data_IF_960678701059
#
_entry.id   IF_960678701059
#
_cell.length_a   1.000
_cell.length_b   1.000
_cell.length_c   1.000
_cell.angle_alpha   90.00
_cell.angle_beta   90.00
_cell.angle_gamma   90.00
#
_symmetry.space_group_name_H-M   'P 1'
#
loop_
_entity.id
_entity.type
_entity.pdbx_description
1 polymer ?
#
# COMPACT_ATOMS: atom_id res chain seq x y z
N UNK A 1 -54.52 -7.28 -10.81
CA UNK A 1 -53.38 -6.49 -9.82
C UNK A 1 -53.28 -7.27 -8.35
N UNK A 2 -52.85 -8.14 -8.15
CA UNK A 2 -52.40 -8.73 -6.51
C UNK A 2 -51.12 -9.43 -6.93
N UNK A 3 -50.39 -10.08 -7.90
CA UNK A 3 -49.81 -10.85 -7.97
C UNK A 3 -48.11 -10.44 -7.92
N UNK A 4 -48.60 -9.20 -8.43
CA UNK A 4 -47.61 -7.63 -8.39
C UNK A 4 -46.54 -6.89 -7.45
N UNK A 5 -47.81 -7.34 -6.18
CA UNK A 5 -47.23 -6.63 -5.15
C UNK A 5 -46.42 -7.70 -4.68
N UNK A 6 -46.35 -9.28 -4.38
CA UNK A 6 -46.04 -10.12 -3.67
C UNK A 6 -44.55 -10.51 -4.45
N UNK A 7 -44.37 -10.16 -5.42
CA UNK A 7 -42.68 -10.35 -6.04
C UNK A 7 -41.96 -9.36 -5.53
N UNK A 8 -42.53 -7.69 -5.89
CA UNK A 8 -41.79 -6.79 -5.07
C UNK A 8 -41.28 -6.83 -3.45
N UNK A 9 -42.08 -7.70 -2.83
CA UNK A 9 -42.06 -7.99 -1.22
C UNK A 9 -40.81 -8.76 -1.20
N UNK A 10 -40.92 -9.85 -1.98
CA UNK A 10 -39.66 -10.74 -2.06
C UNK A 10 -38.08 -10.24 -2.17
N UNK A 11 -38.29 -9.69 -3.03
CA UNK A 11 -36.53 -9.17 -3.55
C UNK A 11 -36.29 -8.11 -2.53
N UNK A 12 -36.99 -7.47 -1.33
CA UNK A 12 -36.90 -6.96 -0.34
C UNK A 12 -36.03 -7.22 0.70
N UNK A 13 -36.55 -8.89 0.79
CA UNK A 13 -35.86 -9.60 2.12
C UNK A 13 -34.50 -10.53 1.56
N UNK A 14 -33.65 -10.37 0.04
CA UNK A 14 -32.57 -11.04 -0.14
C UNK A 14 -31.16 -10.58 1.12
N UNK A 15 -30.92 -10.63 2.04
CA UNK A 15 -29.35 -9.97 2.82
C UNK A 15 -28.36 -10.02 1.80
N UNK A 16 -28.34 -9.16 2.01
CA UNK A 16 -27.26 -8.61 1.21
C UNK A 16 -25.74 -8.75 1.75
N UNK A 17 -25.12 -9.97 1.29
CA UNK A 17 -24.36 -10.35 2.28
C UNK A 17 -23.18 -9.15 1.28
N UNK A 18 -22.87 -8.03 2.57
CA UNK A 18 -21.54 -7.00 2.30
C UNK A 18 -20.27 -7.56 2.71
N UNK A 19 -19.74 -8.76 1.61
CA UNK A 19 -18.40 -8.88 1.73
C UNK A 19 -17.96 -7.81 1.82
N UNK A 20 -16.86 -7.86 3.26
CA UNK A 20 -15.90 -6.86 3.50
C UNK A 20 -15.03 -7.39 2.28
N UNK A 21 -14.46 -6.27 0.83
CA UNK A 21 -13.75 -7.09 0.11
C UNK A 21 -12.26 -6.42 0.62
N UNK A 22 -11.66 -8.13 0.99
CA UNK A 22 -10.19 -8.05 1.42
C UNK A 22 -9.70 -7.86 0.19
N UNK A 23 -9.03 -6.62 -0.36
CA UNK A 23 -8.58 -6.39 -1.28
C UNK A 23 -6.60 -7.52 -0.85
N UNK A 24 -6.26 -7.84 -1.80
CA UNK A 24 -5.32 -8.73 -1.95
C UNK A 24 -3.93 -7.60 -2.15
N UNK A 25 -2.96 -7.90 -0.95
CA UNK A 25 -1.37 -7.30 -0.84
C UNK A 25 -1.42 -7.51 -2.46
N UNK A 26 -0.78 -6.64 -3.37
CA UNK A 26 0.11 -6.85 -4.36
C UNK A 26 1.62 -7.42 -4.17
N UNK A 27 1.40 -8.57 -4.84
CA UNK A 27 2.62 -9.66 -4.69
C UNK A 27 3.84 -9.54 -4.98
N UNK A 28 4.07 -8.62 -5.76
CA UNK A 28 5.68 -8.43 -6.13
C UNK A 28 5.41 -7.37 -5.65
N UNK A 29 4.85 -5.94 -5.55
CA UNK A 29 6.07 -5.37 -4.11
C UNK A 29 6.33 -5.98 -2.74
N UNK A 30 4.94 -6.89 -2.23
CA UNK A 30 5.60 -7.72 -1.18
C UNK A 30 6.94 -8.32 -1.31
N UNK A 31 7.26 -9.40 -2.44
CA UNK A 31 8.25 -10.11 -2.57
C UNK A 31 10.02 -9.47 -2.64
N UNK A 32 9.26 -7.72 -3.49
CA UNK A 32 10.34 -6.76 -3.38
C UNK A 32 10.93 -6.36 -2.17
N UNK A 33 9.36 -6.05 -1.07
CA UNK A 33 10.11 -6.09 0.54
C UNK A 33 10.72 -7.13 0.87
N UNK A 34 10.23 -8.10 0.96
CA UNK A 34 11.07 -9.25 1.51
C UNK A 34 12.63 -9.35 0.93
N UNK A 35 12.84 -9.71 -0.05
CA UNK A 35 14.18 -9.62 -0.90
C UNK A 35 15.12 -7.83 -0.50
N UNK A 36 14.29 -7.28 -0.06
CA UNK A 36 15.06 -5.80 0.04
C UNK A 36 15.50 -6.42 1.71
N UNK A 37 14.98 -6.67 2.76
CA UNK A 37 14.79 -6.90 4.25
C UNK A 37 16.35 -7.99 3.87
N UNK A 38 15.73 -8.92 3.51
CA UNK A 38 16.42 -10.22 3.73
C UNK A 38 18.24 -9.59 3.19
N UNK A 39 17.88 -8.78 2.10
CA UNK A 39 19.27 -8.25 1.24
C UNK A 39 20.53 -7.37 3.01
N UNK A 40 19.76 -6.60 3.72
CA UNK A 40 20.31 -6.36 4.82
C UNK A 40 20.14 -6.60 6.48
N UNK A 41 20.13 -8.14 6.16
CA UNK A 41 19.59 -9.30 7.73
C UNK A 41 21.23 -9.17 8.22
N UNK A 42 21.05 -9.16 9.70
CA UNK A 42 22.55 -9.01 10.00
C UNK A 42 23.58 -10.50 9.64
N UNK A 43 23.12 -11.27 9.37
CA UNK A 43 23.94 -12.23 8.97
C UNK A 43 24.90 -11.66 7.57
N UNK A 44 23.66 -11.38 6.50
CA UNK A 44 24.23 -10.60 5.33
C UNK A 44 25.54 -9.05 5.89
N UNK A 45 25.34 -8.26 6.96
CA UNK A 45 25.91 -7.84 7.23
C UNK A 45 27.16 -7.89 7.96
N UNK A 46 27.44 -9.46 8.71
CA UNK A 46 28.31 -9.92 9.50
C UNK A 46 29.35 -10.38 8.29
N UNK A 47 28.54 -11.14 6.85
CA UNK A 47 29.32 -11.24 5.80
C UNK A 47 30.23 -10.20 5.00
N UNK A 48 29.89 -9.07 5.45
CA UNK A 48 29.84 -7.98 4.65
C UNK A 48 29.18 -7.98 2.99
N UNK A 49 28.55 -8.22 3.07
CA UNK A 49 27.68 -8.16 2.07
C UNK A 49 26.56 -7.44 1.89
N UNK A 50 26.31 -6.64 1.44
CA UNK A 50 25.62 -5.14 1.21
C UNK A 50 24.28 -4.98 -0.36
N UNK A 51 23.51 -4.73 0.24
CA UNK A 51 22.40 -5.03 -0.97
C UNK A 51 22.89 -4.07 -2.47
N UNK A 52 23.39 -4.54 -3.19
CA UNK A 52 23.62 -4.05 -4.47
C UNK A 52 22.53 -2.89 -5.64
N UNK A 53 23.29 -2.04 -5.69
CA UNK A 53 22.46 -0.89 -6.15
C UNK A 53 21.28 -1.11 -7.66
N UNK A 54 22.10 -2.30 -8.60
CA UNK A 54 21.08 -2.61 -9.14
C UNK A 54 19.85 -3.28 -8.70
N UNK A 55 19.95 -4.08 -7.36
CA UNK A 55 18.95 -4.82 -7.11
C UNK A 55 18.09 -3.94 -6.61
N UNK A 56 18.71 -2.82 -5.82
CA UNK A 56 17.29 -1.66 -4.86
C UNK A 56 17.18 -0.92 -6.29
N UNK A 57 17.66 -0.18 -7.11
CA UNK A 57 17.03 -0.09 -8.46
C UNK A 57 16.24 -0.42 -8.74
N UNK A 58 16.26 -1.54 -9.13
CA UNK A 58 15.22 -2.65 -10.06
C UNK A 58 13.73 -2.76 -9.11
N UNK A 59 13.93 -2.53 -7.74
CA UNK A 59 12.74 -2.75 -6.45
C UNK A 59 12.42 -1.46 -6.84
N UNK A 60 12.85 -0.33 -7.03
CA UNK A 60 12.61 1.03 -6.79
C UNK A 60 11.76 1.31 -8.28
N UNK A 61 12.19 0.92 -9.28
CA UNK A 61 10.98 0.55 -10.68
C UNK A 61 9.88 -0.03 -10.62
N UNK A 62 10.64 -1.31 -9.89
CA UNK A 62 8.65 -1.64 -9.74
C UNK A 62 7.90 -1.39 -8.51
N UNK A 63 7.99 -0.45 -7.88
CA UNK A 63 6.89 0.12 -7.37
C UNK A 63 6.49 1.44 -7.83
N UNK A 64 7.48 2.38 -8.90
CA UNK A 64 6.91 3.15 -9.77
C UNK A 64 5.77 2.82 -10.64
N UNK A 65 6.37 1.77 -11.52
CA UNK A 65 5.96 0.75 -12.12
C UNK A 65 3.91 0.46 -11.62
N UNK A 66 4.47 0.28 -10.29
CA UNK A 66 2.59 -0.31 -9.62
C UNK A 66 1.64 0.51 -9.30
N UNK A 67 2.38 1.94 -9.13
CA UNK A 67 2.11 3.33 -8.64
C UNK A 67 1.36 3.88 -10.11
N UNK A 68 2.16 3.66 -11.44
CA UNK A 68 1.57 3.95 -12.48
C UNK A 68 0.38 3.62 -13.16
N UNK A 69 0.39 2.63 -12.91
CA UNK A 69 -0.51 1.49 -13.24
C UNK A 69 -1.93 1.51 -12.18
N UNK A 70 -1.49 1.64 -10.84
CA UNK A 70 -2.55 1.90 -9.91
C UNK A 70 -3.10 0.58 -9.22
N UNK A 71 -1.72 -0.27 -8.87
CA UNK A 71 -1.64 -1.60 -8.46
C UNK A 71 -1.48 -1.59 -6.80
N UNK A 72 -1.32 -0.59 -6.51
CA UNK A 72 -1.44 -0.48 -4.90
C UNK A 72 -2.52 0.11 -4.55
N UNK A 73 -3.25 -0.93 -4.01
CA UNK A 73 -5.24 -0.63 -3.50
C UNK A 73 -4.76 -0.79 -2.19
N UNK A 74 -4.18 -2.26 -1.11
CA UNK A 74 -4.45 -2.46 -0.35
C UNK A 74 -3.40 -1.51 0.85
N UNK A 75 -3.73 -1.48 2.17
CA UNK A 75 -2.74 -0.69 2.61
C UNK A 75 -1.78 -1.04 3.06
N UNK A 76 -1.38 -2.44 2.84
CA UNK A 76 0.22 -3.09 3.07
C UNK A 76 0.46 -3.04 1.92
N UNK A 77 0.12 -2.96 0.67
CA UNK A 77 0.68 -2.04 -0.57
C UNK A 77 1.34 -0.88 -0.60
N UNK A 78 1.06 0.40 0.32
CA UNK A 78 1.45 1.92 0.26
C UNK A 78 2.55 1.70 1.21
N UNK A 79 2.52 0.70 2.52
CA UNK A 79 3.48 0.13 3.74
C UNK A 79 4.54 -0.42 3.02
N UNK A 80 4.63 -1.67 2.10
CA UNK A 80 5.50 -2.02 1.58
C UNK A 80 6.31 -1.17 0.96
N UNK A 81 5.60 -0.11 -0.13
CA UNK A 81 6.32 0.46 -1.05
C UNK A 81 7.33 1.78 -0.54
N UNK A 82 6.60 2.49 0.27
CA UNK A 82 6.99 3.28 1.61
C UNK A 82 8.01 3.00 2.06
N UNK A 83 8.31 1.62 2.44
CA UNK A 83 9.91 0.67 2.48
C UNK A 83 10.55 0.80 1.80
N UNK A 84 10.54 0.00 0.52
CA UNK A 84 11.40 0.26 -0.54
C UNK A 84 12.04 1.38 -0.92
N UNK A 85 10.98 2.62 -1.15
CA UNK A 85 11.42 3.66 -1.51
C UNK A 85 12.48 4.62 -0.69
N UNK A 86 12.01 4.50 0.99
CA UNK A 86 12.78 5.09 1.88
C UNK A 86 14.64 4.28 2.10
N UNK A 87 14.40 3.19 1.29
CA UNK A 87 15.76 2.70 1.39
C UNK A 87 16.81 3.27 -0.07
N UNK A 88 16.53 4.34 0.35
CA UNK A 88 17.67 5.15 -0.91
C UNK A 88 18.75 4.81 -0.46
N UNK A 89 19.52 4.77 -1.86
CA UNK A 89 21.20 4.66 -1.46
C UNK A 89 22.09 5.74 -1.01
N UNK A 90 23.27 6.10 -0.81
CA UNK A 90 24.21 6.83 -0.34
C UNK A 90 24.85 7.18 -1.73
N UNK A 91 25.03 7.92 -2.32
CA UNK A 91 26.34 8.25 -3.19
C UNK A 91 27.81 9.25 -2.62
N UNK A 92 28.65 9.06 -2.97
CA UNK A 92 29.81 9.95 -2.73
C UNK A 92 29.44 11.16 -3.43
N UNK A 93 29.69 12.62 -3.10
CA UNK A 93 29.88 13.56 -3.92
C UNK A 93 31.31 14.55 -3.29
N UNK A 94 31.87 14.15 -3.83
CA UNK A 94 33.40 14.34 -3.10
C UNK A 94 33.32 13.73 -2.11
N UNK A 95 33.73 15.13 -0.82
CA UNK A 95 33.96 14.24 0.44
C UNK A 95 32.96 14.50 1.08
N UNK A 96 31.61 14.27 0.67
CA UNK A 96 30.14 14.24 1.13
C UNK A 96 29.18 13.05 0.96
N UNK A 97 28.55 12.25 1.66
CA UNK A 97 27.04 10.94 1.58
C UNK A 97 25.95 12.06 1.40
N UNK A 98 25.81 11.43 0.17
CA UNK A 98 23.93 12.60 -0.39
C UNK A 98 23.04 11.37 -0.68
N UNK A 99 21.93 11.83 -0.53
CA UNK A 99 20.85 10.34 -1.16
C UNK A 99 20.50 11.01 -2.06
N UNK A 100 20.66 9.44 -3.28
CA UNK A 100 20.22 9.76 -4.19
C UNK A 100 18.89 9.16 -4.98
N UNK A 101 18.51 10.40 -4.70
CA UNK A 101 16.78 10.32 -4.84
C UNK A 101 15.94 11.46 -3.85
N UNK A 102 15.98 12.41 -2.97
CA UNK A 102 15.31 12.90 -2.20
C UNK A 102 14.10 13.22 -2.22
N UNK A 103 13.31 12.72 -3.40
CA UNK A 103 12.09 12.66 -4.09
C UNK A 103 11.62 11.11 -3.57
N UNK A 104 12.17 9.83 -3.53
CA UNK A 104 11.96 9.02 -3.09
C UNK A 104 11.71 9.19 -1.84
N UNK A 105 12.56 9.91 -1.16
CA UNK A 105 11.94 9.95 0.59
C UNK A 105 10.64 11.02 0.48
N UNK A 106 10.22 12.01 0.04
CA UNK A 106 9.02 12.77 -0.04
C UNK A 106 7.74 11.33 -0.41
N UNK A 107 8.01 10.99 -1.65
CA UNK A 107 6.83 9.93 -1.98
C UNK A 107 6.99 8.75 -0.96
N UNK A 108 8.14 8.17 -0.35
CA UNK A 108 7.72 7.58 0.86
C UNK A 108 7.03 8.00 1.86
N UNK A 109 6.78 9.09 2.19
CA UNK A 109 6.16 9.67 3.23
C UNK A 109 4.86 9.45 3.21
N UNK A 110 4.29 10.17 1.55
CA UNK A 110 3.34 10.48 1.33
C UNK A 110 2.44 9.04 1.22
N UNK A 111 3.02 7.68 0.90
CA UNK A 111 2.60 6.70 1.03
C UNK A 111 2.65 6.12 2.08
N UNK A 112 3.49 6.34 3.40
CA UNK A 112 3.42 5.71 4.28
C UNK A 112 1.92 6.47 5.01
N UNK A 113 1.69 7.82 4.94
CA UNK A 113 0.69 8.53 5.18
C UNK A 113 -1.12 7.97 4.82
N UNK A 114 -0.51 7.40 3.42
CA UNK A 114 -1.76 6.83 2.37
C UNK A 114 -1.87 5.31 3.44
N UNK A 115 -0.76 4.64 4.08
CA UNK A 115 -0.74 3.28 4.60
C UNK A 115 -1.94 3.48 5.72
N UNK A 116 -1.24 4.32 6.53
CA UNK A 116 -2.11 4.74 7.86
C UNK A 116 -3.53 5.53 7.91
N UNK A 117 -3.95 6.06 6.68
CA UNK A 117 -5.56 6.60 6.74
C UNK A 117 -6.22 5.26 6.34
N UNK A 118 -5.68 4.14 5.04
CA UNK A 118 -5.98 3.03 4.60
C UNK A 118 -6.54 2.29 6.08
N UNK A 119 -5.49 1.81 6.53
CA UNK A 119 -5.64 1.07 7.73
C UNK A 119 -6.72 1.41 8.25
N UNK A 120 -6.58 2.90 9.19
CA UNK A 120 -7.42 3.51 9.57
C UNK A 120 -9.05 2.94 9.38
N UNK A 121 -9.14 2.91 7.76
CA UNK A 121 -10.77 3.37 7.62
C UNK A 121 -10.92 1.91 7.10
N UNK A 122 -10.38 0.43 7.18
CA UNK A 122 -10.36 -0.97 7.15
C UNK A 122 -10.84 -1.42 8.83
N UNK A 123 -10.10 -0.38 9.73
CA UNK A 123 -10.05 -0.89 11.35
C UNK A 123 -12.05 -0.57 11.63
N UNK A 124 -12.26 0.64 11.26
CA UNK A 124 -13.59 1.26 11.33
C UNK A 124 -14.56 0.76 10.44
N UNK A 125 -14.33 0.09 9.22
CA UNK A 125 -15.29 -1.11 8.49
C UNK A 125 -15.43 -2.05 9.43
N UNK A 126 -14.49 -2.76 9.57
CA UNK A 126 -14.38 -4.14 10.29
C UNK A 126 -14.95 -4.08 11.52
N UNK A 127 -14.56 -3.01 12.59
CA UNK A 127 -14.96 -3.22 14.39
C UNK A 127 -15.88 -2.12 14.47
N UNK A 128 -16.31 -0.87 13.87
CA UNK A 128 -16.84 -0.04 14.56
C UNK A 128 -18.40 0.16 13.76
N UNK A 129 -18.47 -0.30 12.73
CA UNK A 129 -19.82 -0.17 11.89
C UNK A 129 -20.24 1.19 11.66
N UNK A 130 -19.99 2.08 12.21
CA UNK A 130 -21.11 3.75 11.83
C UNK A 130 -20.72 3.62 10.73
N UNK A 131 -22.28 3.87 9.80
CA UNK A 131 -22.24 4.43 7.82
C UNK A 131 -21.64 5.90 8.09
N UNK A 132 -22.03 6.63 8.96
CA UNK A 132 -21.71 8.07 9.38
C UNK A 132 -19.91 8.19 8.62
N UNK A 133 -19.37 7.54 9.47
CA UNK A 133 -17.60 7.23 9.11
C UNK A 133 -17.00 6.34 7.92
N UNK A 134 -17.58 5.55 7.53
CA UNK A 134 -17.91 5.00 6.11
C UNK A 134 -18.05 6.16 4.94
N UNK A 135 -18.55 7.02 4.96
CA UNK A 135 -18.49 8.18 4.15
C UNK A 135 -17.48 9.11 4.12
N UNK A 136 -16.69 9.68 5.11
CA UNK A 136 -15.74 10.18 5.64
C UNK A 136 -14.59 9.49 5.14
N UNK A 137 -14.40 7.90 5.71
CA UNK A 137 -13.50 7.30 5.09
C UNK A 137 -12.98 7.45 3.17
N UNK A 138 -14.43 7.11 2.57
CA UNK A 138 -14.54 7.47 1.01
C UNK A 138 -14.30 8.20 0.84
N UNK A 139 -14.87 9.77 0.98
CA UNK A 139 -14.07 11.31 1.09
C UNK A 139 -12.80 11.47 0.84
N UNK A 140 -11.63 10.58 2.02
CA UNK A 140 -10.81 11.33 2.13
C UNK A 140 -10.16 10.26 1.00
N UNK A 141 -10.18 9.41 0.46
CA UNK A 141 -9.65 8.45 -0.45
C UNK A 141 -10.08 9.13 -1.71
N UNK A 142 -10.70 9.75 -2.59
CA UNK A 142 -10.83 10.71 -3.63
C UNK A 142 -10.68 11.68 -3.89
N UNK A 143 -9.59 12.55 -2.98
CA UNK A 143 -9.40 13.98 -2.90
C UNK A 143 -7.88 13.88 -2.93
N UNK A 144 -7.28 12.63 -2.83
CA UNK A 144 -5.72 12.53 -3.04
C UNK A 144 -5.12 12.33 -4.18
N UNK A 145 -5.67 12.18 -5.32
CA UNK A 145 -4.95 12.17 -6.20
C UNK A 145 -4.87 13.58 -7.29
#
# INVERSE_FOLDING_TARGET
MKAYALICSLLLFTPTTVTAFQSIDNQSVKRALEEDQASRSEENFQQGKFPKFADEMNRRLLVFTALSRGELVAANDFYHAAVILQHTNLEHVGDTLRSMGTENHLLAHFLAKFYIVTYICKYIELYIGDANDKSTCRRRYSTSI
#
